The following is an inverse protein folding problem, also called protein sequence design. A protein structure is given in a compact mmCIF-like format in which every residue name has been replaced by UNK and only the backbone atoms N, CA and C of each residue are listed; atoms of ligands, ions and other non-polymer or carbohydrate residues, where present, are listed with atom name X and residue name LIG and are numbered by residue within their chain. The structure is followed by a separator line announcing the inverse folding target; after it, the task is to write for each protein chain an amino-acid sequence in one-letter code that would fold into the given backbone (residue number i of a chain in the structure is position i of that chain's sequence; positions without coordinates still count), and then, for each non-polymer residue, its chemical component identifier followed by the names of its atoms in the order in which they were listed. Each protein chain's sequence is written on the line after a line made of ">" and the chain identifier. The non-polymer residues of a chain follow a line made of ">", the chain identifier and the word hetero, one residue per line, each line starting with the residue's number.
data_IF_331968735151
#
_entry.id   IF_331968735151
#
_cell.length_a   1.000
_cell.length_b   1.000
_cell.length_c   1.000
_cell.angle_alpha   90.00
_cell.angle_beta   90.00
_cell.angle_gamma   90.00
#
_symmetry.space_group_name_H-M   'P 1'
#
loop_
_entity.id
_entity.type
_entity.pdbx_description
1 polymer ?
#
# COMPACT_ATOMS: atom_id res chain seq x y z
N UNK A 1 23.18 28.56 24.26
CA UNK A 1 21.73 28.04 23.99
C UNK A 1 21.12 29.27 23.02
N UNK A 2 20.64 28.16 22.14
CA UNK A 2 19.72 28.98 20.70
C UNK A 2 18.65 29.59 21.45
N UNK A 3 18.47 30.50 20.62
CA UNK A 3 17.31 31.65 20.94
C UNK A 3 15.76 30.21 20.42
N UNK A 4 14.71 30.55 20.99
CA UNK A 4 14.23 29.96 21.40
C UNK A 4 13.23 30.61 20.16
N UNK A 5 13.32 30.05 18.72
CA UNK A 5 12.40 30.51 17.75
C UNK A 5 11.45 30.60 17.92
N UNK A 6 10.04 31.08 17.76
CA UNK A 6 8.75 31.34 18.44
C UNK A 6 8.07 30.76 16.72
N UNK A 7 7.17 30.16 16.54
CA UNK A 7 6.25 30.50 15.41
C UNK A 7 5.78 31.09 15.17
N UNK A 8 5.74 32.57 15.37
CA UNK A 8 4.82 33.46 14.89
C UNK A 8 6.20 34.40 13.95
N UNK A 9 7.46 33.40 14.02
CA UNK A 9 8.70 34.23 13.52
C UNK A 9 9.12 33.64 11.99
N UNK A 10 7.80 32.70 11.35
CA UNK A 10 7.94 31.95 10.47
C UNK A 10 6.78 31.96 9.73
N UNK A 11 5.64 31.89 10.35
CA UNK A 11 4.28 31.81 9.59
C UNK A 11 3.85 33.36 9.53
N UNK A 12 3.27 33.50 8.11
CA UNK A 12 3.37 34.75 7.00
C UNK A 12 4.53 35.53 6.88
N UNK A 13 5.64 35.15 7.04
CA UNK A 13 6.58 35.76 6.79
C UNK A 13 7.39 35.91 5.56
N UNK A 14 6.43 35.58 4.43
CA UNK A 14 7.15 35.15 3.13
C UNK A 14 8.47 34.70 2.66
N UNK A 15 8.33 33.59 3.57
CA UNK A 15 9.84 32.87 4.04
C UNK A 15 9.36 31.69 2.73
N UNK A 16 10.54 30.57 2.27
CA UNK A 16 10.18 29.36 1.10
C UNK A 16 10.29 28.51 1.92
N UNK A 17 9.75 27.75 1.81
CA UNK A 17 9.47 25.94 2.65
C UNK A 17 11.19 25.46 2.97
N UNK A 18 11.75 25.37 1.14
CA UNK A 18 13.08 25.09 1.21
C UNK A 18 14.05 25.35 2.25
N UNK A 19 13.44 27.19 2.79
CA UNK A 19 14.59 27.02 3.55
C UNK A 19 14.37 27.35 5.32
N UNK A 20 13.14 26.17 5.11
CA UNK A 20 12.85 26.61 6.91
C UNK A 20 13.46 25.45 7.25
N UNK A 21 14.41 26.27 9.00
CA UNK A 21 14.76 25.08 10.28
C UNK A 21 14.43 24.03 10.28
N UNK A 22 15.31 22.39 10.46
CA UNK A 22 14.65 21.24 10.72
C UNK A 22 13.27 21.36 11.94
N UNK A 23 13.24 22.38 13.03
CA UNK A 23 12.64 22.21 14.14
C UNK A 23 11.03 23.25 13.61
N UNK A 24 11.37 23.88 13.04
CA UNK A 24 9.87 24.35 12.13
C UNK A 24 9.49 23.67 11.27
N UNK A 25 10.38 22.65 10.77
CA UNK A 25 9.64 21.40 9.91
C UNK A 25 8.89 20.75 10.50
N UNK A 26 9.20 20.17 11.99
CA UNK A 26 9.07 19.60 12.93
C UNK A 26 7.35 19.72 13.26
N UNK A 27 7.43 21.16 13.69
CA UNK A 27 6.20 21.86 13.94
C UNK A 27 4.78 21.80 13.29
N UNK A 28 5.61 22.01 11.65
CA UNK A 28 4.49 21.53 10.47
C UNK A 28 4.23 20.20 10.79
N UNK A 29 4.89 19.38 10.47
CA UNK A 29 4.92 17.90 10.55
C UNK A 29 3.65 17.63 11.93
N UNK A 30 2.96 18.27 13.14
CA UNK A 30 2.40 18.21 13.86
C UNK A 30 0.85 18.61 13.47
N UNK A 31 0.71 20.26 12.69
CA UNK A 31 -0.15 20.14 11.87
C UNK A 31 -0.56 19.40 11.11
N UNK A 32 -0.35 18.79 10.24
CA UNK A 32 -0.37 17.41 9.13
C UNK A 32 -0.64 16.19 9.76
N UNK A 33 0.07 15.91 11.09
CA UNK A 33 -0.59 14.50 11.51
C UNK A 33 -1.91 14.22 12.14
N UNK A 34 -2.31 12.66 11.52
CA UNK A 34 -3.96 12.55 11.77
C UNK A 34 -3.83 12.42 13.48
N UNK A 35 -4.71 12.82 14.24
CA UNK A 35 -4.74 12.41 15.52
C UNK A 35 -5.08 11.31 16.00
N UNK A 36 -4.06 10.61 16.65
CA UNK A 36 -4.75 8.86 16.48
C UNK A 36 -5.79 8.70 17.36
N UNK A 37 -6.12 9.52 17.98
CA UNK A 37 -7.73 9.04 18.47
C UNK A 37 -8.63 8.74 17.38
N UNK A 38 -8.76 9.53 16.46
CA UNK A 38 -9.30 9.82 15.25
C UNK A 38 -8.57 8.95 14.26
N UNK A 39 -7.51 8.39 14.15
CA UNK A 39 -7.33 7.76 12.79
C UNK A 39 -7.83 5.86 13.17
N UNK A 40 -7.88 5.67 14.16
CA UNK A 40 -8.86 4.54 14.75
C UNK A 40 -10.68 4.35 14.15
N UNK A 41 -10.87 5.24 14.40
CA UNK A 41 -12.34 5.68 13.71
C UNK A 41 -12.18 5.99 12.49
N UNK A 42 -11.79 6.79 12.17
CA UNK A 42 -11.44 7.77 10.19
C UNK A 42 -11.22 6.28 9.62
N UNK A 43 -10.12 5.30 9.84
CA UNK A 43 -9.73 4.78 8.64
C UNK A 43 -9.55 3.01 9.63
N UNK A 44 -10.10 2.07 8.36
CA UNK A 44 -10.14 0.81 9.09
C UNK A 44 -8.78 0.43 9.61
N UNK A 45 -8.68 -0.16 11.01
CA UNK A 45 -7.90 -0.68 11.45
C UNK A 45 -7.25 -1.85 11.06
N UNK A 46 -5.98 -1.75 10.53
CA UNK A 46 -5.09 -3.22 10.01
C UNK A 46 -5.44 -4.51 10.59
N UNK A 47 -5.89 -4.59 11.88
CA UNK A 47 -6.66 -6.15 12.63
C UNK A 47 -7.74 -6.45 12.21
N UNK A 48 -8.71 -5.30 11.11
CA UNK A 48 -9.83 -5.68 11.21
C UNK A 48 -9.93 -7.15 9.53
N UNK A 49 -10.70 -7.89 9.81
CA UNK A 49 -10.72 -9.06 8.79
C UNK A 49 -11.05 -8.38 7.43
N UNK A 50 -10.69 -9.21 6.01
CA UNK A 50 -11.02 -8.46 4.91
C UNK A 50 -12.37 -8.14 4.92
N UNK A 51 -12.81 -8.78 5.28
CA UNK A 51 -14.34 -8.80 4.82
C UNK A 51 -15.34 -7.40 5.90
N UNK A 52 -14.18 -7.45 7.48
CA UNK A 52 -15.01 -6.48 7.58
C UNK A 52 -14.27 -4.94 7.27
N UNK A 53 -12.62 -4.89 6.82
CA UNK A 53 -12.31 -4.12 5.88
C UNK A 53 -13.00 -3.39 4.59
N UNK A 54 -13.75 -3.79 3.71
CA UNK A 54 -14.76 -4.03 2.86
C UNK A 54 -16.14 -3.48 3.58
N UNK A 55 -16.31 -3.57 4.60
CA UNK A 55 -18.00 -2.78 4.95
C UNK A 55 -17.57 -1.90 5.62
N UNK A 56 -15.87 -1.29 6.15
CA UNK A 56 -16.01 0.08 6.55
C UNK A 56 -15.97 0.87 5.77
N UNK A 57 -17.10 1.79 6.59
CA UNK A 57 -17.27 3.12 5.82
C UNK A 57 -15.89 4.30 5.24
N UNK A 58 -15.62 3.92 3.69
CA UNK A 58 -15.20 5.24 3.03
C UNK A 58 -15.71 6.48 2.13
N UNK A 59 -14.97 7.65 2.59
CA UNK A 59 -16.48 8.61 2.06
C UNK A 59 -15.70 8.91 0.34
N UNK A 60 -16.92 8.99 -0.34
CA UNK A 60 -16.68 8.98 -1.60
C UNK A 60 -15.64 9.81 -2.62
N UNK A 61 -15.49 9.31 -3.48
CA UNK A 61 -14.78 10.15 -4.15
C UNK A 61 -15.38 10.78 -5.50
N UNK A 62 -15.26 12.41 -5.68
CA UNK A 62 -15.63 13.27 -6.12
C UNK A 62 -15.08 12.36 -7.71
N UNK A 63 -16.23 12.39 -8.77
CA UNK A 63 -15.69 12.54 -10.15
C UNK A 63 -15.67 13.42 -11.03
N UNK A 64 -16.29 14.43 -10.91
CA UNK A 64 -16.20 15.70 -11.26
C UNK A 64 -15.60 16.77 -11.07
N UNK A 65 -14.68 16.92 -11.87
CA UNK A 65 -13.23 17.33 -12.01
C UNK A 65 -13.82 18.88 -12.43
N UNK A 66 -14.16 19.45 -11.53
CA UNK A 66 -14.23 21.43 -11.26
C UNK A 66 -13.10 21.78 -11.00
N UNK A 67 -11.92 22.27 -11.69
CA UNK A 67 -10.79 22.95 -12.43
C UNK A 67 -10.47 23.93 -11.45
N UNK A 68 -10.47 23.35 -9.83
CA UNK A 68 -10.29 24.11 -8.72
C UNK A 68 -8.47 24.40 -8.20
N UNK A 69 -8.35 25.90 -8.37
CA UNK A 69 -7.12 26.26 -8.04
C UNK A 69 -7.05 25.86 -6.36
N UNK A 70 -5.46 25.40 -6.07
CA UNK A 70 -4.71 24.56 -5.12
C UNK A 70 -5.16 25.57 -3.54
N UNK A 71 -4.70 27.20 -3.93
CA UNK A 71 -5.12 28.10 -3.26
C UNK A 71 -6.21 27.95 -2.35
N UNK A 72 -7.47 27.91 -3.15
CA UNK A 72 -8.87 27.90 -2.68
C UNK A 72 -8.68 26.60 -1.98
N UNK A 73 -8.26 26.13 -1.87
CA UNK A 73 -8.98 24.96 -0.79
C UNK A 73 -7.63 25.48 0.99
N UNK A 74 -7.27 26.47 0.71
CA UNK A 74 -6.44 26.59 1.95
C UNK A 74 -7.29 27.39 2.32
N UNK A 75 -7.42 28.00 3.99
CA UNK A 75 -7.85 29.44 4.59
C UNK A 75 -6.65 29.78 5.70
N UNK A 76 -7.31 31.32 5.84
CA UNK A 76 -6.02 31.57 7.39
C UNK A 76 -7.09 31.41 8.37
N UNK A 77 -8.46 31.15 8.66
CA UNK A 77 -8.94 30.98 9.21
C UNK A 77 -9.14 29.93 10.07
N UNK A 78 -8.62 29.52 11.52
CA UNK A 78 -8.76 28.98 12.59
C UNK A 78 -9.50 27.33 12.20
N UNK A 79 -9.93 25.97 11.76
CA UNK A 79 -10.41 25.31 12.06
C UNK A 79 -11.71 25.29 13.37
N UNK A 80 -13.18 25.21 13.02
CA UNK A 80 -14.03 26.43 13.49
C UNK A 80 -15.14 24.93 13.82
N UNK A 81 -14.87 23.33 13.73
CA UNK A 81 -15.68 22.32 13.61
C UNK A 81 -15.58 21.67 15.02
N UNK A 82 -16.32 21.01 15.56
CA UNK A 82 -16.33 20.38 16.98
C UNK A 82 -15.35 18.45 16.03
N UNK A 83 -15.25 18.26 17.51
CA UNK A 83 -14.22 16.40 16.79
C UNK A 83 -15.35 15.51 16.23
N UNK A 84 -16.69 15.60 16.95
CA UNK A 84 -18.08 14.38 16.51
C UNK A 84 -18.65 15.36 15.14
N UNK A 85 -18.34 16.10 15.18
CA UNK A 85 -19.06 16.85 13.71
C UNK A 85 -17.86 16.35 12.42
N UNK A 86 -17.02 16.57 12.49
CA UNK A 86 -15.85 16.80 12.07
C UNK A 86 -15.34 15.31 11.68
N UNK A 87 -15.94 14.07 12.02
CA UNK A 87 -15.80 12.52 11.89
C UNK A 87 -16.86 12.58 10.90
N UNK A 88 -18.52 13.11 11.35
CA UNK A 88 -19.42 12.64 10.44
C UNK A 88 -19.17 13.58 9.60
N UNK A 89 -19.10 15.03 9.08
CA UNK A 89 -18.91 15.30 7.85
C UNK A 89 -17.28 14.60 7.07
N UNK A 90 -16.60 14.11 7.49
CA UNK A 90 -15.29 13.69 7.22
C UNK A 90 -15.98 12.68 6.09
N UNK A 91 -16.63 11.62 6.73
CA UNK A 91 -17.23 10.24 6.09
C UNK A 91 -17.88 10.41 5.18
N UNK A 92 -19.31 11.76 5.17
CA UNK A 92 -20.03 11.80 4.41
C UNK A 92 -19.72 13.21 2.88
N UNK A 93 -18.64 13.32 3.11
CA UNK A 93 -18.26 14.48 1.97
C UNK A 93 -17.47 13.65 0.99
N UNK A 94 -17.41 13.91 0.31
CA UNK A 94 -16.68 13.21 -0.81
C UNK A 94 -15.21 13.98 -1.20
N UNK A 95 -14.43 12.92 -1.18
CA UNK A 95 -13.13 13.65 -1.52
C UNK A 95 -12.33 14.07 -2.77
N UNK A 96 -11.26 15.14 -3.20
CA UNK A 96 -11.33 15.53 -3.85
C UNK A 96 -10.50 14.17 -5.00
N UNK A 97 -10.40 14.44 -6.09
CA UNK A 97 -9.26 13.59 -7.01
C UNK A 97 -8.58 13.30 -6.57
N UNK A 98 -7.30 11.96 -7.18
CA UNK A 98 -6.15 11.99 -6.63
C UNK A 98 -5.17 12.71 -6.88
N UNK A 99 -5.21 13.59 -8.85
CA UNK A 99 -4.66 14.22 -9.04
C UNK A 99 -4.59 15.86 -8.04
N UNK A 100 -5.90 15.98 -7.50
CA UNK A 100 -5.72 17.20 -6.93
C UNK A 100 -5.50 17.47 -5.80
N UNK A 101 -5.82 15.95 -4.78
CA UNK A 101 -5.04 15.55 -3.49
C UNK A 101 -3.81 15.75 -3.27
N UNK A 102 -3.11 15.02 -4.89
CA UNK A 102 -1.06 15.40 -4.98
C UNK A 102 -0.93 16.68 -4.64
N UNK A 103 -1.70 17.48 -5.76
CA UNK A 103 -1.59 18.81 -5.44
C UNK A 103 -1.57 19.63 -4.46
N UNK A 104 -2.29 19.20 -3.86
CA UNK A 104 -2.75 20.09 -1.95
C UNK A 104 -1.56 19.82 -1.27
N UNK A 105 -1.29 18.42 -1.04
CA UNK A 105 -0.16 18.16 -0.40
C UNK A 105 1.16 18.33 -0.61
N UNK A 106 1.88 18.39 -2.33
CA UNK A 106 2.72 19.05 -2.53
C UNK A 106 2.87 20.71 -2.11
N UNK A 107 1.37 20.97 -2.24
CA UNK A 107 2.16 22.81 -2.00
C UNK A 107 1.48 23.09 -0.26
N UNK A 108 0.81 22.31 0.57
CA UNK A 108 0.60 22.24 2.06
C UNK A 108 1.52 22.70 2.78
N UNK A 109 2.74 22.47 2.96
CA UNK A 109 3.33 22.93 3.55
C UNK A 109 4.47 24.13 3.58
N UNK A 110 3.80 24.89 2.25
CA UNK A 110 4.32 26.13 1.85
C UNK A 110 2.98 26.97 2.16
N UNK A 111 1.85 26.49 2.08
CA UNK A 111 0.25 27.60 2.64
C UNK A 111 0.62 27.57 4.16
N UNK A 112 1.36 26.74 4.24
CA UNK A 112 0.95 26.85 5.86
C UNK A 112 1.99 28.02 6.33
N UNK A 113 3.35 27.80 6.06
CA UNK A 113 4.37 28.77 6.25
C UNK A 113 3.90 29.97 5.58
N UNK A 114 2.96 29.80 4.56
CA UNK A 114 2.20 31.58 4.45
C UNK A 114 0.84 31.43 5.45
N UNK A 115 0.87 31.34 6.67
CA UNK A 115 -0.48 31.45 7.20
C UNK A 115 -1.97 30.57 7.06
N UNK A 116 -1.78 29.91 6.12
CA UNK A 116 -2.69 28.75 6.11
C UNK A 116 -2.74 28.11 7.41
N UNK A 117 -4.41 27.83 8.57
CA UNK A 117 -4.53 27.28 9.35
C UNK A 117 -5.46 26.30 8.76
N UNK A 118 -6.05 26.33 8.14
CA UNK A 118 -7.38 25.24 7.96
C UNK A 118 -7.27 25.03 6.52
N UNK A 119 -8.06 23.83 5.97
CA UNK A 119 -8.51 23.45 4.68
C UNK A 119 -9.99 23.67 4.63
N UNK A 120 -10.53 23.84 3.41
CA UNK A 120 -11.99 23.80 2.91
C UNK A 120 -12.49 23.08 2.26
N UNK A 121 -13.75 22.11 1.63
CA UNK A 121 -13.59 21.80 0.17
C UNK A 121 -14.40 22.96 -0.68
N UNK A 122 -13.11 23.00 -1.30
CA UNK A 122 -13.60 24.23 -1.92
C UNK A 122 -14.49 23.58 -3.48
N UNK A 123 -14.14 21.99 -3.86
CA UNK A 123 -14.83 21.35 -4.57
C UNK A 123 -16.21 21.25 -4.65
N UNK A 124 -17.11 21.53 -3.42
CA UNK A 124 -18.11 21.25 -2.81
C UNK A 124 -19.09 22.38 -3.61
N UNK A 125 -18.96 23.42 -3.31
CA UNK A 125 -20.04 24.89 -3.31
C UNK A 125 -20.48 24.63 -1.50
N UNK A 126 -21.26 25.84 -1.60
CA UNK A 126 -22.13 25.86 -0.37
C UNK A 126 -21.27 26.25 1.26
N UNK A 127 -21.85 25.63 2.10
CA UNK A 127 -21.67 26.70 3.62
C UNK A 127 -19.93 26.44 3.65
N UNK A 128 -18.69 26.83 3.98
CA UNK A 128 -17.57 27.30 4.31
C UNK A 128 -17.88 26.72 5.57
N UNK A 129 -16.95 25.59 5.82
CA UNK A 129 -16.64 25.03 6.90
C UNK A 129 -14.93 24.90 6.83
N UNK A 130 -14.50 25.09 8.29
CA UNK A 130 -13.16 24.83 8.22
C UNK A 130 -12.48 23.60 8.66
N UNK A 131 -11.64 22.86 7.67
CA UNK A 131 -11.48 21.50 8.48
C UNK A 131 -9.39 22.08 8.98
N UNK A 132 -9.81 21.09 10.18
CA UNK A 132 -7.96 20.76 9.80
C UNK A 132 -6.82 20.57 9.02
N UNK A 133 -5.80 21.15 9.46
CA UNK A 133 -4.66 20.89 8.14
C UNK A 133 -4.36 19.35 7.92
N UNK A 134 -4.47 18.33 8.84
CA UNK A 134 -4.29 16.92 8.85
C UNK A 134 -5.66 16.04 7.55
N UNK A 135 -6.53 16.89 7.45
CA UNK A 135 -7.28 16.28 6.25
C UNK A 135 -6.44 15.78 5.11
N UNK A 136 -5.69 16.47 4.75
CA UNK A 136 -4.88 16.00 3.45
C UNK A 136 -4.42 14.84 3.47
N UNK A 137 -3.71 14.30 4.70
CA UNK A 137 -3.08 13.41 4.81
C UNK A 137 -4.67 11.96 4.76
N UNK A 138 -5.67 12.67 5.94
CA UNK A 138 -6.38 11.48 5.81
C UNK A 138 -7.19 11.16 4.44
N UNK A 139 -7.27 12.43 3.25
CA UNK A 139 -7.91 12.27 1.94
C UNK A 139 -6.77 10.84 1.20
N UNK A 140 -5.33 11.66 1.45
CA UNK A 140 -4.06 10.66 1.10
C UNK A 140 -4.33 9.20 1.28
N UNK A 141 -4.26 8.80 2.94
CA UNK A 141 -4.76 7.41 3.43
C UNK A 141 -6.20 6.76 2.52
N UNK A 142 -6.84 7.39 2.75
CA UNK A 142 -8.58 6.77 1.91
C UNK A 142 -8.58 6.56 0.59
N UNK A 143 -7.52 7.37 0.07
CA UNK A 143 -7.09 7.23 -1.81
C UNK A 143 -6.52 5.66 -1.93
N UNK A 144 -5.17 5.81 -1.16
CA UNK A 144 -4.68 4.94 -1.00
C UNK A 144 -5.28 3.41 -0.96
N UNK A 145 -5.97 3.29 0.58
CA UNK A 145 -6.99 1.94 0.69
C UNK A 145 -8.30 1.65 -0.26
N UNK A 146 -8.26 3.04 -0.63
CA UNK A 146 -9.29 3.01 -1.77
C UNK A 146 -8.70 1.85 -3.17
N UNK A 147 -7.52 2.47 -3.73
CA UNK A 147 -7.43 2.03 -5.25
C UNK A 147 -6.77 0.92 -4.76
N UNK A 148 -5.74 0.62 -3.57
CA UNK A 148 -4.42 -0.20 -3.63
C UNK A 148 -4.97 -1.20 -2.87
N UNK A 149 -6.45 -1.35 -2.55
CA UNK A 149 -6.78 -2.50 -1.27
C UNK A 149 -8.42 -2.76 -1.39
N UNK A 150 -9.00 -1.56 -1.44
CA UNK A 150 -10.51 -2.07 -1.33
C UNK A 150 -10.99 -2.37 -2.96
N UNK A 151 -10.87 -2.18 -3.81
CA UNK A 151 -11.15 -1.86 -5.14
C UNK A 151 -10.98 -3.35 -5.63
N UNK A 152 -9.27 -3.79 -5.68
CA UNK A 152 -9.24 -4.85 -5.71
C UNK A 152 -9.78 -5.64 -5.11
N UNK A 153 -9.98 -5.76 -4.02
CA UNK A 153 -10.44 -6.83 -2.86
C UNK A 153 -12.22 -7.30 -3.27
N UNK A 154 -12.92 -6.21 -3.74
CA UNK A 154 -14.13 -6.53 -3.81
C UNK A 154 -14.33 -7.11 -5.20
N UNK A 155 -13.20 -7.02 -5.70
CA UNK A 155 -13.16 -7.64 -7.63
C UNK A 155 -12.81 -8.62 -7.01
N UNK A 156 -12.49 -9.38 -6.34
CA UNK A 156 -11.72 -10.67 -5.90
C UNK A 156 -13.10 -11.29 -5.30
N UNK A 157 -13.69 -10.69 -4.05
CA UNK A 157 -15.13 -11.09 -3.15
C UNK A 157 -16.32 -11.21 -4.44
N UNK A 158 -16.32 -10.58 -5.18
CA UNK A 158 -17.03 -10.88 -6.53
C UNK A 158 -16.97 -12.03 -7.12
N UNK A 159 -15.71 -11.72 -7.50
CA UNK A 159 -15.34 -13.41 -8.14
C UNK A 159 -15.39 -15.09 -7.17
N UNK A 160 -15.49 -14.88 -6.15
CA UNK A 160 -15.36 -15.55 -4.74
C UNK A 160 -16.74 -16.06 -5.24
N UNK A 161 -17.58 -15.26 -5.02
CA UNK A 161 -19.25 -15.17 -4.77
C UNK A 161 -19.92 -15.95 -5.93
N UNK A 162 -19.25 -15.42 -7.40
CA UNK A 162 -19.34 -15.96 -8.64
C UNK A 162 -19.29 -17.27 -8.74
N UNK A 163 -17.98 -17.98 -8.32
CA UNK A 163 -17.48 -19.28 -7.86
C UNK A 163 -17.92 -20.12 -7.68
N UNK A 164 -18.79 -19.58 -6.44
CA UNK A 164 -19.63 -20.48 -4.93
C UNK A 164 -20.88 -20.76 -5.86
N UNK A 165 -21.40 -19.86 -6.75
CA UNK A 165 -22.99 -20.27 -7.49
C UNK A 165 -22.40 -21.48 -8.55
N UNK A 166 -21.33 -21.97 -9.44
CA UNK A 166 -21.43 -22.79 -10.23
C UNK A 166 -20.92 -23.90 -10.13
N UNK A 167 -21.61 -24.19 -8.92
CA UNK A 167 -21.65 -25.72 -7.97
C UNK A 167 -21.69 -26.75 -8.67
N UNK A 168 -22.73 -26.59 -9.61
CA UNK A 168 -23.10 -27.99 -10.53
C UNK A 168 -21.95 -28.13 -11.98
N UNK A 169 -21.10 -27.35 -11.86
CA UNK A 169 -20.46 -26.99 -13.63
C UNK A 169 -18.93 -27.54 -12.71
N UNK A 170 -19.05 -26.76 -12.00
CA UNK A 170 -17.42 -27.16 -11.29
C UNK A 170 -17.34 -27.33 -9.11
N UNK A 171 -17.96 -28.82 -8.57
CA UNK A 171 -18.24 -28.85 -7.52
C UNK A 171 -16.65 -28.45 -6.56
N UNK A 172 -15.49 -29.32 -7.11
CA UNK A 172 -14.24 -28.58 -6.42
C UNK A 172 -13.81 -26.64 -6.19
N UNK A 173 -14.36 -26.10 -7.19
CA UNK A 173 -14.38 -24.61 -7.37
C UNK A 173 -15.09 -24.16 -6.34
N UNK A 174 -16.61 -24.65 -5.71
CA UNK A 174 -17.39 -24.51 -5.21
C UNK A 174 -16.99 -24.09 -4.15
N UNK A 175 -16.95 -25.73 -3.47
CA UNK A 175 -16.25 -25.85 -2.11
C UNK A 175 -14.92 -24.67 -2.03
N UNK A 176 -14.36 -24.94 -2.36
CA UNK A 176 -13.00 -23.87 -2.60
C UNK A 176 -13.38 -22.36 -2.27
N UNK A 177 -14.38 -22.50 -3.19
CA UNK A 177 -14.97 -20.63 -3.13
C UNK A 177 -15.43 -20.42 -1.50
N UNK A 178 -16.11 -21.57 -0.96
CA UNK A 178 -16.58 -21.28 0.21
C UNK A 178 -15.83 -21.46 1.23
N UNK A 179 -14.70 -21.49 1.19
CA UNK A 179 -13.84 -22.37 2.18
C UNK A 179 -12.92 -20.72 1.98
N UNK A 180 -12.66 -20.17 1.22
CA UNK A 180 -11.86 -18.81 0.89
C UNK A 180 -12.65 -17.94 1.54
N UNK A 181 -14.22 -17.71 1.14
CA UNK A 181 -14.95 -16.90 2.17
C UNK A 181 -14.82 -16.90 3.37
N UNK A 182 -14.72 -18.40 4.14
CA UNK A 182 -14.42 -18.24 5.17
C UNK A 182 -13.43 -17.96 6.01
N UNK A 183 -12.19 -17.72 4.90
CA UNK A 183 -11.00 -17.43 5.34
C UNK A 183 -11.08 -15.88 5.22
N UNK A 184 -11.52 -15.48 4.59
CA UNK A 184 -11.81 -13.85 4.44
C UNK A 184 -12.42 -13.11 5.46
N UNK A 185 -13.24 -13.90 6.52
CA UNK A 185 -14.01 -13.30 7.46
C UNK A 185 -13.08 -13.70 8.67
N UNK A 186 -12.38 -13.76 8.67
CA UNK A 186 -10.73 -14.52 9.44
C UNK A 186 -9.57 -13.74 9.71
N UNK A 187 -9.32 -13.52 8.43
CA UNK A 187 -7.77 -12.80 8.28
C UNK A 187 -8.01 -11.19 8.23
N UNK A 188 -6.79 -11.02 9.00
CA UNK A 188 -6.65 -9.43 9.62
C UNK A 188 -6.02 -8.98 7.90
N UNK A 189 -6.80 -7.78 7.52
CA UNK A 189 -5.89 -6.90 6.13
C UNK A 189 -4.55 -6.74 5.93
N UNK A 190 -4.41 -5.71 6.92
CA UNK A 190 -3.12 -4.85 7.57
C UNK A 190 -1.93 -5.77 7.71
N UNK A 191 -2.16 -7.15 8.47
CA UNK A 191 -1.04 -7.35 9.47
C UNK A 191 -0.56 -8.51 8.28
N UNK A 192 1.13 -8.64 8.49
CA UNK A 192 1.85 -9.21 7.65
C UNK A 192 1.53 -10.61 7.56
N UNK A 193 1.73 -11.52 6.61
CA UNK A 193 1.59 -12.80 6.66
C UNK A 193 2.74 -13.58 7.35
N UNK A 194 2.60 -14.87 8.00
CA UNK A 194 3.16 -15.41 8.70
C UNK A 194 3.38 -16.63 8.03
N UNK A 195 4.96 -17.20 8.21
CA UNK A 195 5.62 -17.98 7.81
C UNK A 195 5.59 -17.94 6.29
N UNK A 196 5.95 -16.42 5.79
CA UNK A 196 6.28 -16.29 4.23
C UNK A 196 7.87 -15.44 4.47
N UNK A 197 9.13 -15.25 3.88
CA UNK A 197 10.13 -14.31 3.96
C UNK A 197 9.31 -12.84 3.31
N UNK A 198 8.31 -12.54 2.66
CA UNK A 198 8.20 -11.46 2.23
C UNK A 198 7.40 -11.01 4.02
N UNK A 199 7.33 -9.61 4.33
CA UNK A 199 7.25 -9.23 5.45
C UNK A 199 5.19 -8.15 5.28
N UNK A 200 5.02 -8.66 3.57
CA UNK A 200 3.68 -8.61 2.79
C UNK A 200 2.60 -8.91 3.52
N UNK A 201 1.62 -7.67 3.79
CA UNK A 201 0.36 -7.51 4.37
C UNK A 201 -0.64 -8.75 3.71
N UNK A 202 -1.48 -9.32 4.59
CA UNK A 202 -2.70 -10.31 3.83
C UNK A 202 -3.59 -9.45 2.65
N UNK A 203 -3.38 -8.15 2.83
CA UNK A 203 -3.98 -7.61 1.66
C UNK A 203 -3.25 -7.35 0.17
N UNK A 204 -1.95 -7.89 0.56
CA UNK A 204 -1.38 -8.31 -1.39
C UNK A 204 -2.09 -9.98 -1.90
N UNK A 205 -2.78 -10.11 -1.29
CA UNK A 205 -3.02 -11.87 -1.45
C UNK A 205 -4.46 -11.87 -2.26
N UNK A 206 -4.93 -10.80 -2.72
CA UNK A 206 -6.09 -10.47 -3.86
C UNK A 206 -5.96 -10.80 -5.38
N UNK A 207 -4.59 -10.83 -5.39
CA UNK A 207 -3.92 -11.23 -6.66
C UNK A 207 -4.08 -12.62 -7.16
N UNK A 208 -4.29 -13.56 -5.98
CA UNK A 208 -4.54 -15.16 -6.23
C UNK A 208 -6.08 -15.67 -6.34
N UNK A 209 -7.64 -14.33 -6.19
CA UNK A 209 -8.85 -14.22 -6.42
C UNK A 209 -9.56 -13.40 -7.51
N UNK A 210 -8.80 -14.25 -8.67
CA UNK A 210 -9.51 -13.51 -9.88
C UNK A 210 -8.42 -13.96 -11.38
N UNK A 211 -8.65 -13.23 -12.48
CA UNK A 211 -7.77 -12.95 -13.71
C UNK A 211 -7.14 -12.42 -13.51
N UNK A 212 -6.08 -11.86 -12.53
CA UNK A 212 -5.24 -11.31 -12.67
C UNK A 212 -4.04 -11.90 -12.46
N UNK A 213 -3.05 -11.13 -12.97
CA UNK A 213 -1.28 -11.80 -13.38
C UNK A 213 -0.61 -11.35 -11.57
N UNK A 214 0.00 -12.66 -11.69
CA UNK A 214 0.66 -12.67 -10.33
C UNK A 214 2.03 -11.79 -10.52
N UNK A 215 2.27 -10.50 -9.44
CA UNK A 215 3.60 -10.03 -9.70
C UNK A 215 4.40 -11.01 -8.67
N UNK A 216 5.65 -10.99 -9.11
CA UNK A 216 6.94 -11.34 -8.78
C UNK A 216 6.68 -12.22 -7.46
N UNK A 217 6.03 -10.60 -6.33
CA UNK A 217 6.14 -11.32 -4.94
C UNK A 217 5.11 -12.44 -4.64
N UNK A 218 3.78 -12.85 -5.58
CA UNK A 218 2.88 -13.68 -5.48
C UNK A 218 3.59 -14.77 -5.77
N UNK A 219 4.61 -15.46 -7.01
CA UNK A 219 5.26 -15.78 -7.62
C UNK A 219 6.18 -16.55 -6.34
N UNK A 220 7.01 -15.51 -5.41
CA UNK A 220 7.64 -16.08 -5.19
C UNK A 220 7.02 -16.77 -3.43
N UNK A 221 5.88 -16.54 -3.32
CA UNK A 221 5.13 -17.08 -1.96
C UNK A 221 4.47 -18.33 -2.54
N UNK A 222 3.94 -18.80 -4.25
CA UNK A 222 3.97 -19.90 -4.19
C UNK A 222 5.16 -20.90 -4.16
N UNK A 223 6.68 -20.03 -4.70
CA UNK A 223 7.82 -21.15 -5.03
C UNK A 223 8.75 -21.19 -3.04
N UNK A 224 8.39 -20.25 -2.45
CA UNK A 224 8.55 -20.98 -1.03
C UNK A 224 7.52 -21.80 -0.26
N UNK A 225 6.51 -21.85 -0.59
CA UNK A 225 5.23 -22.72 0.08
C UNK A 225 6.16 -24.14 -0.51
N UNK A 226 6.37 -23.94 -1.79
CA UNK A 226 6.87 -25.29 -2.92
C UNK A 226 7.95 -25.53 -2.01
N UNK A 227 8.58 -24.45 -1.69
CA UNK A 227 10.33 -25.10 -1.07
C UNK A 227 10.09 -25.53 0.20
N UNK A 228 8.83 -25.06 1.16
CA UNK A 228 8.84 -26.01 2.38
C UNK A 228 7.99 -27.23 2.11
N UNK A 229 7.40 -27.49 1.12
CA UNK A 229 7.21 -29.34 0.86
C UNK A 229 8.01 -29.61 0.61
N UNK A 230 8.71 -29.41 -0.58
CA UNK A 230 9.91 -30.21 -1.41
C UNK A 230 10.93 -30.12 0.12
N UNK A 231 11.38 -29.33 0.84
CA UNK A 231 12.16 -29.47 1.92
C UNK A 231 11.53 -30.50 3.04
N UNK A 232 10.38 -30.70 3.25
CA UNK A 232 9.69 -31.25 4.10
C UNK A 232 9.87 -32.89 3.51
N UNK A 233 10.33 -33.25 2.59
CA UNK A 233 10.48 -34.57 1.55
C UNK A 233 11.56 -35.17 1.73
N UNK A 234 12.29 -35.88 2.37
CA UNK A 234 13.83 -36.44 2.06
C UNK A 234 14.06 -37.20 0.49
N UNK A 235 13.25 -37.51 -0.02
CA UNK A 235 13.36 -37.75 -1.81
C UNK A 235 13.26 -37.08 -2.07
N UNK A 236 11.97 -35.45 -2.46
CA UNK A 236 12.11 -34.26 -3.27
C UNK A 236 13.62 -33.91 -3.01
N UNK A 237 14.03 -33.46 -1.71
CA UNK A 237 14.85 -32.52 -1.76
C UNK A 237 16.66 -33.23 -1.92
N UNK A 238 16.64 -34.13 -2.30
CA UNK A 238 17.43 -34.79 -2.96
C UNK A 238 17.71 -34.39 -4.15
N UNK A 239 16.85 -34.52 -5.05
CA UNK A 239 16.54 -34.43 -6.97
C UNK A 239 16.00 -32.97 -7.27
N UNK A 240 15.03 -32.36 -5.90
CA UNK A 240 14.55 -30.75 -6.66
C UNK A 240 15.31 -29.71 -5.66
N UNK A 241 15.75 -28.67 -6.43
CA UNK A 241 15.72 -26.86 -5.89
C UNK A 241 14.74 -26.43 -6.54
N UNK A 242 14.31 -25.30 -5.30
CA UNK A 242 13.36 -24.55 -5.40
C UNK A 242 13.85 -23.11 -5.21
N UNK A 243 13.47 -21.80 -6.59
CA UNK A 243 14.53 -20.82 -6.05
C UNK A 243 13.38 -19.77 -6.63
N UNK A 244 13.68 -18.54 -5.98
CA UNK A 244 12.95 -17.33 -6.21
C UNK A 244 13.07 -16.76 -7.31
N UNK A 245 11.90 -16.10 -8.11
CA UNK A 245 12.52 -15.23 -9.50
C UNK A 245 13.39 -14.79 -9.89
N UNK A 246 13.96 -14.25 -9.21
CA UNK A 246 15.18 -13.27 -9.04
C UNK A 246 16.38 -14.34 -9.57
N UNK A 247 16.15 -15.38 -9.68
CA UNK A 247 17.38 -16.46 -9.80
C UNK A 247 17.57 -16.54 -11.37
N UNK A 248 16.64 -16.56 -12.48
CA UNK A 248 16.50 -16.31 -13.86
C UNK A 248 17.12 -14.95 -14.20
N UNK A 249 16.96 -13.59 -14.18
CA UNK A 249 17.65 -12.23 -14.27
C UNK A 249 19.28 -12.79 -13.96
N UNK A 250 19.38 -13.12 -12.92
CA UNK A 250 21.06 -13.38 -12.70
C UNK A 250 22.02 -14.20 -13.19
N UNK A 251 21.05 -15.30 -13.79
CA UNK A 251 22.23 -16.60 -14.38
C UNK A 251 21.63 -15.52 -16.41
N UNK A 252 21.03 -15.21 -16.74
CA UNK A 252 20.55 -14.28 -17.62
C UNK A 252 22.09 -13.27 -17.84
N UNK A 253 22.51 -12.89 -16.88
CA UNK A 253 22.89 -11.72 -16.56
C UNK A 253 24.46 -12.71 -16.61
N UNK A 254 24.69 -12.93 -16.31
CA UNK A 254 26.02 -14.38 -15.92
C UNK A 254 26.39 -14.62 -17.24
N UNK A 255 25.69 -15.30 -18.38
CA UNK A 255 25.16 -15.39 -19.43
C UNK A 255 25.89 -14.38 -20.79
N UNK A 256 25.43 -13.49 -19.86
CA UNK A 256 25.64 -12.23 -21.06
C UNK A 256 27.16 -11.52 -20.59
N UNK A 257 27.42 -12.29 -19.42
CA UNK A 257 29.11 -12.01 -19.14
C UNK A 257 29.94 -12.78 -19.27
N UNK A 258 29.20 -14.28 -19.54
CA UNK A 258 30.28 -15.55 -20.14
C UNK A 258 31.14 -15.23 -21.33
N UNK A 259 30.69 -14.35 -22.18
CA UNK A 259 31.74 -13.51 -23.64
C UNK A 259 32.68 -13.01 -23.33
N UNK A 260 32.92 -12.13 -22.19
CA UNK A 260 33.77 -10.90 -21.57
C UNK A 260 35.13 -11.53 -21.06
N UNK A 261 34.76 -13.25 -20.73
CA UNK A 261 36.17 -13.73 -20.12
C UNK A 261 36.07 -13.77 -18.54
N UNK A 262 34.97 -12.82 -18.16
CA UNK A 262 34.87 -12.73 -16.53
C UNK A 262 33.88 -13.87 -16.37
N UNK A 263 33.73 -14.65 -16.42
CA UNK A 263 32.50 -15.16 -15.49
C UNK A 263 33.40 -16.32 -14.57
N UNK A 264 34.06 -16.97 -14.99
CA UNK A 264 35.35 -17.62 -14.09
C UNK A 264 35.98 -16.82 -13.18
N UNK A 265 35.93 -15.91 -13.13
CA UNK A 265 37.04 -15.27 -12.29
C UNK A 265 36.26 -14.33 -11.22
N UNK A 266 34.79 -13.86 -11.85
CA UNK A 266 34.36 -12.87 -10.81
C UNK A 266 33.63 -13.61 -9.56
N UNK A 267 34.00 -13.12 -8.20
CA UNK A 267 33.54 -13.27 -6.96
C UNK A 267 31.67 -13.59 -7.38
N UNK A 268 31.17 -12.37 -7.59
CA UNK A 268 30.03 -12.43 -7.47
C UNK A 268 29.35 -13.40 -8.46
N UNK A 269 29.88 -13.67 -8.69
CA UNK A 269 29.12 -15.26 -9.64
C UNK A 269 29.40 -16.61 -9.32
N UNK A 270 30.48 -16.71 -8.41
CA UNK A 270 30.54 -17.81 -7.58
C UNK A 270 29.55 -18.99 -7.17
N UNK A 271 28.49 -17.90 -6.90
CA UNK A 271 27.33 -18.69 -6.22
C UNK A 271 26.53 -19.87 -7.53
N UNK A 272 26.75 -18.90 -8.65
CA UNK A 272 26.16 -19.70 -10.08
C UNK A 272 26.81 -20.87 -10.24
N UNK A 273 27.81 -20.91 -10.10
CA UNK A 273 29.13 -21.87 -10.60
C UNK A 273 28.42 -23.33 -9.45
N UNK A 274 28.46 -22.58 -8.35
CA UNK A 274 28.53 -23.78 -6.93
C UNK A 274 26.86 -24.16 -7.52
N UNK A 275 25.98 -23.49 -7.40
CA UNK A 275 24.53 -24.15 -7.96
C UNK A 275 24.67 -24.96 -9.22
N UNK A 276 25.53 -24.56 -10.16
CA UNK A 276 25.40 -25.64 -11.10
C UNK A 276 26.36 -26.72 -11.38
N UNK A 277 27.16 -26.95 -10.61
CA UNK A 277 28.00 -28.01 -9.95
C UNK A 277 27.10 -28.73 -9.13
N UNK A 278 26.52 -28.44 -7.74
CA UNK A 278 25.66 -29.01 -7.22
C UNK A 278 24.33 -29.76 -7.91
N UNK A 279 23.26 -28.84 -8.83
CA UNK A 279 22.86 -29.51 -9.83
C UNK A 279 23.57 -31.11 -10.92
N UNK A 280 24.77 -30.80 -11.31
CA UNK A 280 25.10 -31.61 -11.84
C UNK A 280 25.60 -33.29 -11.30
N UNK A 281 26.06 -32.59 -9.81
CA UNK A 281 26.50 -33.93 -8.99
C UNK A 281 25.55 -34.47 -8.37
N UNK A 282 24.49 -33.97 -8.16
CA UNK A 282 23.20 -34.95 -7.14
C UNK A 282 21.92 -35.00 -8.49
N UNK A 283 22.20 -35.35 -9.88
CA UNK A 283 21.36 -34.94 -11.28
C UNK A 283 20.22 -34.58 -10.66
N UNK A 284 20.21 -32.87 -10.24
CA UNK A 284 18.89 -32.31 -9.19
C UNK A 284 18.21 -31.27 -10.71
N UNK A 285 16.74 -31.27 -10.43
CA UNK A 285 16.13 -30.01 -11.15
C UNK A 285 16.24 -28.63 -10.38
N UNK A 286 16.24 -27.65 -10.94
CA UNK A 286 15.49 -26.19 -10.81
C UNK A 286 14.19 -26.11 -10.82
N UNK A 287 13.41 -26.05 -9.82
CA UNK A 287 12.39 -25.27 -10.17
C UNK A 287 12.33 -23.64 -10.03
N UNK A 288 11.93 -23.03 -10.94
CA UNK A 288 11.60 -21.29 -11.03
C UNK A 288 10.46 -21.34 -12.20
N UNK A 289 9.73 -20.50 -11.37
CA UNK A 289 8.40 -19.24 -12.26
C UNK A 289 9.25 -18.43 -12.71
N UNK A 290 8.68 -18.03 -13.80
CA UNK A 290 8.86 -16.84 -14.79
C UNK A 290 7.40 -16.34 -15.88
#
# INVERSE_FOLDING_TARGET
>A
MDPIENEVDWIAQGKVWVSVPPRVKRMATEYFTIPQELEFELLPSPHLTITKMLEFPLPLQNTVVTATQPAQFFSTIIPDISDKDLMLRTWRLPIPDSKTVNKLVACSRQCWLDGSQSVIYSHLGGDVTHFPLWILLYWVAVLEIKHDIWVPWRKSQDWVKHNRKIVQRNPTCAVLAEETTLMLAMLPWGIPKAGLSDSEPFYSLWRFLGLHWLAGLQMNDMLELLHCKVSSNPDLVKNTRVAGTALLPKILDAYRTADTGTYWTAQELRWIRDLADDLIQNNAAVIIIS
#
